data_IF_288092226895
#
_entry.id   IF_288092226895
#
_cell.length_a   1.000
_cell.length_b   1.000
_cell.length_c   1.000
_cell.angle_alpha   90.00
_cell.angle_beta   90.00
_cell.angle_gamma   90.00
#
_symmetry.space_group_name_H-M   'P 1'
#
loop_
_entity.id
_entity.type
_entity.pdbx_description
1 polymer ?
#
# COMPACT_ATOMS: atom_id res chain seq x y z
N UNK A 1 -0.87 -7.38 -13.45
CA UNK A 1 -0.77 -7.44 -12.62
C UNK A 1 0.45 -6.68 -12.93
N UNK A 2 0.47 -5.94 -12.28
CA UNK A 2 1.57 -4.47 -12.19
C UNK A 2 2.63 -4.21 -11.01
N UNK A 3 3.95 -3.75 -11.39
CA UNK A 3 5.25 -4.23 -10.18
C UNK A 3 5.01 -2.43 -9.79
N UNK A 4 5.73 -2.45 -8.52
CA UNK A 4 5.67 -0.97 -7.42
C UNK A 4 6.98 -1.37 -6.45
N UNK A 5 7.95 -0.10 -6.49
CA UNK A 5 8.97 -0.50 -5.49
C UNK A 5 9.24 0.23 -4.32
N UNK A 6 8.89 -0.93 -3.34
CA UNK A 6 9.34 -0.18 -1.90
C UNK A 6 10.23 -0.45 -1.12
N UNK A 7 10.45 0.32 -0.25
CA UNK A 7 11.71 -0.27 1.33
C UNK A 7 10.58 -0.51 2.28
N UNK A 8 10.90 -1.66 3.07
CA UNK A 8 10.70 -2.11 4.11
C UNK A 8 11.38 -1.39 4.99
N UNK A 9 9.71 -0.99 5.30
CA UNK A 9 9.68 -0.36 7.22
C UNK A 9 10.14 -1.23 8.59
N UNK A 10 9.99 -0.54 9.63
CA UNK A 10 10.21 -1.22 10.96
C UNK A 10 9.49 -2.51 10.70
N UNK A 11 9.95 -3.49 11.55
CA UNK A 11 8.79 -4.78 11.79
C UNK A 11 8.13 -5.10 10.20
N UNK A 12 8.35 -5.23 9.51
CA UNK A 12 8.02 -5.39 7.99
C UNK A 12 6.95 -4.96 7.47
N UNK A 13 6.75 -3.82 7.96
CA UNK A 13 5.76 -3.49 7.14
C UNK A 13 6.04 -2.21 5.94
N UNK A 14 4.98 -2.31 5.04
CA UNK A 14 5.04 -1.39 4.01
C UNK A 14 4.09 -0.81 3.26
N UNK A 15 4.21 0.51 2.97
CA UNK A 15 3.40 1.78 3.24
C UNK A 15 3.10 1.73 0.92
N UNK A 16 1.94 1.29 1.08
CA UNK A 16 1.33 1.20 -0.60
C UNK A 16 -0.09 2.01 -0.40
N UNK A 17 0.00 3.21 -1.55
CA UNK A 17 -1.50 3.74 -1.81
C UNK A 17 -2.18 3.94 -0.90
N UNK A 18 -1.69 4.61 0.28
CA UNK A 18 -2.83 4.59 1.55
C UNK A 18 -2.88 3.19 2.89
N UNK A 19 -2.56 1.88 2.62
CA UNK A 19 -2.58 0.87 2.97
C UNK A 19 -1.33 0.49 3.91
N UNK A 20 -1.34 0.22 4.86
CA UNK A 20 -0.28 -0.63 5.05
C UNK A 20 -0.03 -2.22 5.05
N UNK A 21 0.85 -2.70 4.89
CA UNK A 21 1.32 -4.09 4.27
C UNK A 21 2.03 -4.87 5.24
N UNK A 22 1.63 -5.95 5.49
CA UNK A 22 2.72 -6.70 6.82
C UNK A 22 2.70 -8.17 6.01
N UNK A 23 3.74 -9.21 6.79
CA UNK A 23 3.53 -10.33 6.09
C UNK A 23 5.33 -10.64 7.29
N UNK A 24 5.16 -11.91 7.92
CA UNK A 24 6.26 -12.06 8.37
C UNK A 24 7.55 -12.91 7.35
N UNK A 25 7.10 -12.98 6.16
CA UNK A 25 8.12 -12.79 5.12
C UNK A 25 8.94 -11.32 5.16
N UNK A 26 8.16 -10.62 5.36
CA UNK A 26 9.20 -9.40 5.74
C UNK A 26 10.22 -9.48 6.91
N UNK A 27 9.60 -9.46 7.54
CA UNK A 27 10.61 -8.98 9.01
C UNK A 27 12.16 -9.63 8.94
N UNK A 28 12.49 -9.93 8.11
CA UNK A 28 14.42 -10.29 7.63
C UNK A 28 14.75 -8.96 6.65
N UNK A 29 14.13 -8.24 5.87
CA UNK A 29 14.12 -7.12 4.77
C UNK A 29 14.13 -6.00 5.57
N UNK A 30 13.94 -5.28 6.97
CA UNK A 30 14.29 -4.01 7.50
C UNK A 30 15.36 -3.07 6.39
N UNK A 31 14.73 -2.04 6.42
CA UNK A 31 15.92 -1.23 5.26
C UNK A 31 15.81 -1.45 3.78
N UNK A 32 15.35 -2.81 3.52
CA UNK A 32 15.88 -3.18 1.60
C UNK A 32 14.41 -2.51 0.95
N UNK A 33 14.82 -2.33 -0.27
CA UNK A 33 14.16 -2.06 -1.28
C UNK A 33 13.47 -3.58 -2.04
N UNK A 34 12.05 -3.86 -2.08
CA UNK A 34 11.78 -4.74 -2.68
C UNK A 34 10.72 -4.38 -4.02
N UNK A 35 10.75 -5.22 -4.29
CA UNK A 35 9.32 -5.13 -5.62
C UNK A 35 7.84 -5.64 -5.27
N UNK A 36 6.86 -5.08 -5.36
CA UNK A 36 5.78 -5.57 -4.63
C UNK A 36 4.74 -5.90 -6.23
N UNK A 37 4.28 -6.94 -6.14
CA UNK A 37 3.87 -7.44 -7.61
C UNK A 37 2.25 -7.03 -7.16
N UNK A 38 1.40 -6.67 -7.78
CA UNK A 38 0.22 -6.34 -7.43
C UNK A 38 -1.07 -6.77 -8.73
N UNK A 39 -2.40 -7.08 -8.49
CA UNK A 39 -3.50 -7.08 -9.00
C UNK A 39 -4.55 -6.28 -8.73
N UNK A 40 -5.12 -4.88 -9.57
CA UNK A 40 -5.47 -3.84 -9.34
C UNK A 40 -7.18 -4.02 -9.15
N UNK A 41 -7.49 -5.30 -9.41
CA UNK A 41 -8.77 -6.08 -9.05
C UNK A 41 -8.92 -6.75 -7.65
N UNK A 42 -7.85 -6.73 -7.04
CA UNK A 42 -7.49 -7.18 -5.61
C UNK A 42 -6.36 -6.72 -5.01
N UNK A 43 -6.32 -5.09 -4.49
CA UNK A 43 -5.13 -4.73 -3.86
C UNK A 43 -4.97 -5.24 -2.79
N UNK A 44 -5.64 -5.98 -1.49
CA UNK A 44 -5.44 -6.24 -0.04
C UNK A 44 -4.06 -7.15 0.03
N UNK A 45 -4.08 -7.88 -1.51
CA UNK A 45 -2.77 -9.24 -1.43
C UNK A 45 -1.86 -8.76 -2.43
N UNK A 46 -0.31 -8.22 -1.90
CA UNK A 46 0.38 -8.20 -2.87
C UNK A 46 1.60 -9.41 -2.74
N UNK A 47 2.15 -9.80 -3.98
CA UNK A 47 3.72 -10.53 -4.21
C UNK A 47 4.28 -9.61 -3.83
N UNK A 48 5.51 -9.96 -2.44
CA UNK A 48 6.93 -9.73 -2.78
C UNK A 48 7.28 -10.12 -3.44
N UNK A 49 8.55 -10.01 -3.61
CA UNK A 49 10.11 -9.94 -4.26
C UNK A 49 11.26 -9.30 -4.08
N UNK A 50 12.35 -10.29 -4.30
CA UNK A 50 13.65 -9.22 -3.76
C UNK A 50 14.00 -8.15 -4.89
N UNK A 51 14.22 -7.54 -4.73
CA UNK A 51 15.24 -6.28 -5.62
C UNK A 51 15.98 -6.87 -6.78
N UNK A 52 16.12 -6.98 -7.98
CA UNK A 52 16.54 -7.11 -8.65
C UNK A 52 17.92 -6.21 -9.05
N UNK A 53 19.25 -6.89 -8.54
CA UNK A 53 20.32 -5.92 -8.65
C UNK A 53 21.13 -6.44 -9.73
N UNK A 54 22.02 -5.86 -10.74
CA UNK A 54 22.84 -6.20 -11.94
C UNK A 54 22.87 -7.41 -12.14
N UNK A 55 21.31 -7.84 -13.30
CA UNK A 55 20.84 -8.32 -13.87
C UNK A 55 20.69 -9.50 -13.07
N UNK A 56 20.70 -9.60 -12.38
CA UNK A 56 19.76 -10.75 -10.97
C UNK A 56 18.69 -11.17 -11.34
N UNK A 57 17.41 -12.22 -11.60
CA UNK A 57 16.41 -12.58 -11.44
C UNK A 57 15.73 -12.18 -10.18
N UNK A 58 14.74 -11.16 -10.18
CA UNK A 58 13.87 -10.89 -8.43
C UNK A 58 13.65 -12.67 -7.79
N UNK A 59 13.92 -12.10 -7.25
CA UNK A 59 13.74 -14.10 -6.31
C UNK A 59 11.57 -13.59 -5.41
N UNK A 60 11.13 -14.63 -5.53
CA UNK A 60 9.69 -14.51 -4.47
C UNK A 60 10.47 -14.53 -3.18
N UNK A 61 9.74 -13.84 -2.26
CA UNK A 61 9.63 -13.68 -0.67
C UNK A 61 8.38 -14.06 -0.05
N UNK A 62 7.64 -14.05 -0.56
CA UNK A 62 6.12 -14.52 -0.02
C UNK A 62 4.86 -13.57 -0.20
N UNK A 63 4.02 -13.64 0.33
CA UNK A 63 2.84 -12.69 -0.09
C UNK A 63 2.43 -11.43 1.29
N UNK A 64 2.15 -10.20 1.37
CA UNK A 64 1.86 -9.54 2.37
C UNK A 64 0.73 -9.02 2.14
N UNK A 65 -0.34 -8.88 3.51
CA UNK A 65 -1.62 -8.19 2.90
C UNK A 65 -1.85 -7.28 3.65
N UNK A 66 -2.84 -6.15 3.49
CA UNK A 66 -3.24 -5.22 3.78
C UNK A 66 -3.62 -5.48 5.65
N UNK A 67 -2.76 -4.68 6.66
CA UNK A 67 -3.20 -5.33 8.23
C UNK A 67 -4.54 -4.73 8.19
N UNK A 68 -4.78 -3.43 7.91
CA UNK A 68 -6.16 -2.99 8.32
C UNK A 68 -7.41 -2.89 7.01
N UNK A 69 -7.50 -3.81 6.18
CA UNK A 69 -8.47 -3.85 5.61
C UNK A 69 -8.95 -5.00 6.37
N UNK A 70 -10.70 -4.66 6.58
CA UNK A 70 -11.88 -5.48 6.72
C UNK A 70 -12.08 -6.33 5.98
N UNK A 71 -11.96 -6.04 4.63
CA UNK A 71 -12.25 -6.97 3.27
C UNK A 71 -11.35 -7.70 2.95
N UNK A 72 -11.79 -8.87 2.43
CA UNK A 72 -11.38 -9.85 1.55
C UNK A 72 -10.76 -9.41 0.07
N UNK A 73 -11.13 -8.40 -0.19
CA UNK A 73 -11.18 -8.23 -1.39
C UNK A 73 -11.63 -6.70 -2.17
N UNK A 74 -10.27 -5.88 -2.45
CA UNK A 74 -10.90 -4.47 -2.62
C UNK A 74 -10.10 -4.28 -4.00
N UNK A 75 -10.76 -3.52 -5.31
CA UNK A 75 -10.03 -2.88 -6.15
C UNK A 75 -9.33 -1.92 -5.99
N UNK A 76 -8.44 -1.68 -6.40
CA UNK A 76 -7.27 -0.14 -6.31
C UNK A 76 -8.20 0.98 -6.92
N UNK A 77 -9.42 1.31 -8.03
CA UNK A 77 -10.10 1.94 -8.10
C UNK A 77 -10.75 2.05 -7.37
N UNK A 78 -11.64 1.33 -6.36
CA UNK A 78 -12.46 1.61 -5.63
C UNK A 78 -11.68 2.18 -3.89
N UNK A 79 -10.69 1.71 -3.64
CA UNK A 79 -9.43 2.19 -3.08
C UNK A 79 -9.30 3.77 -3.09
N UNK A 80 -8.96 3.88 -4.16
CA UNK A 80 -8.79 5.62 -4.74
C UNK A 80 -10.13 6.24 -4.83
N UNK A 81 -11.17 6.23 -5.21
CA UNK A 81 -12.72 6.13 -4.77
C UNK A 81 -12.87 6.68 -4.00
N UNK A 82 -12.47 5.73 -2.56
CA UNK A 82 -12.61 5.71 -1.00
C UNK A 82 -11.94 7.00 -0.60
N UNK A 83 -10.56 7.44 -1.03
CA UNK A 83 -9.63 7.82 -1.00
C UNK A 83 -9.53 9.30 -1.27
N UNK A 84 -10.06 9.46 -2.59
CA UNK A 84 -10.79 11.35 -2.97
C UNK A 84 -12.12 11.52 -2.11
N UNK A 85 -12.89 10.93 -1.91
CA UNK A 85 -14.22 11.32 -1.26
C UNK A 85 -13.76 11.44 0.30
N UNK A 86 -12.88 11.05 1.15
CA UNK A 86 -12.43 11.60 2.08
C UNK A 86 -12.00 12.73 2.14
N UNK A 87 -10.98 12.95 0.84
CA UNK A 87 -10.34 14.34 0.80
C UNK A 87 -11.41 15.10 0.54
N UNK A 88 -12.41 15.35 -0.21
CA UNK A 88 -13.55 16.15 -0.64
C UNK A 88 -13.74 16.82 0.66
N UNK A 89 -14.02 15.83 1.48
CA UNK A 89 -15.54 15.69 3.07
C UNK A 89 -14.43 16.78 3.66
N UNK A 90 -12.87 16.44 3.89
CA UNK A 90 -11.72 16.95 4.65
C UNK A 90 -11.67 18.45 4.20
N UNK A 91 -11.80 18.83 2.79
CA UNK A 91 -11.99 19.91 2.31
C UNK A 91 -13.26 21.17 2.59
N UNK A 92 -14.51 20.12 2.58
CA UNK A 92 -15.76 20.61 3.01
C UNK A 92 -15.82 20.87 4.42
N UNK A 93 -15.20 20.06 5.50
CA UNK A 93 -14.94 20.67 6.57
C UNK A 93 -14.11 21.38 7.01
N UNK A 94 -13.13 22.11 6.52
CA UNK A 94 -12.03 23.07 6.73
C UNK A 94 -13.06 24.67 6.18
N UNK A 95 -13.28 24.48 5.13
CA UNK A 95 -14.18 25.57 4.20
C UNK A 95 -15.49 25.87 5.35
N UNK A 96 -15.89 25.12 5.70
CA UNK A 96 -17.40 25.10 6.53
C UNK A 96 -16.82 25.73 7.71
N UNK A 97 -15.64 25.75 8.30
CA UNK A 97 -14.68 26.10 9.85
C UNK A 97 -14.54 27.24 9.69
N UNK A 98 -13.83 27.72 9.06
CA UNK A 98 -13.39 28.95 7.89
C UNK A 98 -14.85 29.88 8.00
N UNK A 99 -15.85 29.72 7.21
CA UNK A 99 -16.95 30.58 7.22
C UNK A 99 -17.85 30.91 8.79
N UNK A 100 -17.40 30.13 9.92
CA UNK A 100 -18.32 30.46 11.05
C UNK A 100 -17.18 31.63 11.79
N UNK A 101 -16.25 32.11 11.47
CA UNK A 101 -15.24 32.92 12.42
C UNK A 101 -15.49 33.97 11.80
N UNK A 102 -16.34 34.29 10.60
CA UNK A 102 -16.56 35.84 9.96
C UNK A 102 -17.50 36.60 10.83
#
# INVERSE_FOLDING_TARGET
>A
MKVVRRKVEKYGCVCFKGLVYQGECLAGYEGDRICLRYDQRNIIRLLAYTYSKDGQPSEYIGVVEARDAEVKQLSLAELLWRCKKFREQELEIDQTALLRNG
#
